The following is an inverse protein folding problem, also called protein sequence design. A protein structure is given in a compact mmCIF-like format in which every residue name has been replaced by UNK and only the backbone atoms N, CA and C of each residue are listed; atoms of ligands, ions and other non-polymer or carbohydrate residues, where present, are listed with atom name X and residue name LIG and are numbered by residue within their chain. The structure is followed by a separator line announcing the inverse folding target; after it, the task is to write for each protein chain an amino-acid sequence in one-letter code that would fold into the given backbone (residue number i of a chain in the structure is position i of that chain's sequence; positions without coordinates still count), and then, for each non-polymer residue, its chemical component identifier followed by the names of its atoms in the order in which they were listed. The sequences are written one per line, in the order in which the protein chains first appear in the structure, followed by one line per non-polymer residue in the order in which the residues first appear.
data_IF_561176048232
#
_entry.id   IF_561176048232
#
_cell.length_a   1.000
_cell.length_b   1.000
_cell.length_c   1.000
_cell.angle_alpha   90.00
_cell.angle_beta   90.00
_cell.angle_gamma   90.00
#
_symmetry.space_group_name_H-M   'P 1'
#
loop_
_entity.id
_entity.type
_entity.pdbx_description
1 polymer ?
#
# COMPACT_ATOMS: atom_id res chain seq x y z
N UNK A 1 9.59 -25.64 -4.48
CA UNK A 1 9.27 -24.93 -3.87
C UNK A 1 8.25 -25.14 -2.84
N UNK A 2 8.68 -25.39 -1.73
CA UNK A 2 7.55 -25.84 -0.24
C UNK A 2 7.91 -24.71 0.59
N UNK A 3 6.16 -24.47 0.82
CA UNK A 3 6.05 -23.29 1.67
C UNK A 3 4.98 -24.03 3.15
N UNK A 4 5.72 -24.14 4.55
CA UNK A 4 5.06 -24.78 5.42
C UNK A 4 4.14 -24.78 5.85
N UNK A 5 3.00 -23.37 5.52
CA UNK A 5 2.22 -22.73 6.06
C UNK A 5 1.57 -22.18 5.17
N UNK A 6 0.11 -21.63 4.66
CA UNK A 6 -0.33 -20.62 3.76
C UNK A 6 0.01 -19.03 4.47
N UNK A 7 0.75 -18.37 4.03
CA UNK A 7 1.11 -17.02 4.59
C UNK A 7 0.08 -16.05 4.85
N UNK A 8 -1.14 -16.21 3.69
CA UNK A 8 -2.45 -15.54 3.54
C UNK A 8 -3.87 -16.14 4.14
N UNK A 9 -4.05 -16.91 4.96
CA UNK A 9 -4.85 -17.35 5.18
C UNK A 9 -6.32 -16.86 5.02
N UNK A 10 -6.53 -15.65 5.88
CA UNK A 10 -7.82 -15.09 6.06
C UNK A 10 -7.53 -14.38 4.46
N UNK A 11 -6.61 -13.77 3.77
CA UNK A 11 -7.35 -13.21 2.68
C UNK A 11 -7.54 -14.60 1.54
N UNK A 12 -7.27 -15.61 1.57
CA UNK A 12 -7.82 -16.86 0.83
C UNK A 12 -9.50 -17.46 0.94
N UNK A 13 -9.36 -17.18 2.58
CA UNK A 13 -10.65 -17.49 2.97
C UNK A 13 -11.64 -16.24 2.41
N UNK A 14 -11.59 -15.09 2.65
CA UNK A 14 -12.32 -13.88 2.33
C UNK A 14 -12.25 -13.72 0.20
N UNK A 15 -11.87 -14.25 -0.48
CA UNK A 15 -11.72 -14.51 -1.33
C UNK A 15 -12.73 -15.46 -1.81
N UNK A 16 -13.15 -16.69 -0.89
CA UNK A 16 -14.05 -17.66 -1.53
C UNK A 16 -15.68 -17.05 -0.73
N UNK A 17 -15.70 -16.27 0.28
CA UNK A 17 -17.12 -15.75 0.76
C UNK A 17 -17.50 -14.61 0.28
N UNK A 18 -16.94 -13.62 -0.41
CA UNK A 18 -17.02 -12.34 -0.63
C UNK A 18 -16.72 -12.30 -2.45
N UNK A 19 -17.28 -11.09 -2.97
CA UNK A 19 -16.51 -10.62 -4.46
C UNK A 19 -15.31 -10.61 -4.80
N UNK A 20 -14.25 -11.14 -5.52
CA UNK A 20 -13.19 -10.54 -5.53
C UNK A 20 -12.76 -10.87 -7.31
N UNK A 21 -11.90 -10.49 -7.45
CA UNK A 21 -11.07 -10.38 -8.81
C UNK A 21 -9.42 -9.51 -8.85
N UNK A 22 -9.27 -9.66 -10.19
CA UNK A 22 -7.91 -9.33 -10.19
C UNK A 22 -7.96 -7.81 -11.16
N UNK A 23 -6.95 -6.75 -10.35
CA UNK A 23 -6.79 -5.82 -11.17
C UNK A 23 -5.52 -5.84 -12.07
N UNK A 24 -5.79 -5.01 -13.17
CA UNK A 24 -4.09 -5.00 -13.87
C UNK A 24 -3.61 -3.80 -13.57
N UNK A 25 -2.33 -3.93 -13.00
CA UNK A 25 -1.73 -2.41 -13.02
C UNK A 25 -1.00 -2.05 -13.67
N UNK A 26 -0.39 -0.58 -14.15
CA UNK A 26 -0.13 -0.34 -14.71
C UNK A 26 1.51 -0.44 -14.80
N UNK A 27 2.38 -0.50 -13.85
CA UNK A 27 3.16 -0.60 -13.33
C UNK A 27 3.78 -1.98 -12.48
N UNK A 28 4.78 -2.59 -12.56
CA UNK A 28 5.40 -3.91 -12.04
C UNK A 28 6.64 -3.34 -11.44
N UNK A 29 7.18 -4.02 -10.26
CA UNK A 29 8.33 -3.76 -9.51
C UNK A 29 8.58 -2.45 -9.20
N UNK A 30 8.16 -1.31 -9.56
CA UNK A 30 8.12 -0.09 -9.29
C UNK A 30 7.05 0.46 -9.73
N UNK A 31 7.08 1.99 -9.15
CA UNK A 31 6.28 3.08 -9.40
C UNK A 31 4.59 2.67 -9.29
N UNK A 32 4.53 2.28 -7.53
CA UNK A 32 3.07 2.61 -7.44
C UNK A 32 2.61 3.49 -7.26
N UNK A 33 3.23 4.68 -7.22
CA UNK A 33 2.37 6.21 -7.65
C UNK A 33 1.74 5.74 -8.95
N UNK A 34 1.82 5.40 -9.78
CA UNK A 34 0.87 5.04 -11.20
C UNK A 34 -0.38 4.39 -10.75
N UNK A 35 -0.14 3.37 -10.32
CA UNK A 35 -0.90 2.13 -9.98
C UNK A 35 -2.26 3.16 -8.85
N UNK A 36 -1.79 3.95 -7.69
CA UNK A 36 -2.36 4.74 -7.33
C UNK A 36 -3.18 5.64 -8.00
N UNK A 37 -2.39 6.09 -8.93
CA UNK A 37 -3.29 7.12 -9.75
C UNK A 37 -4.51 6.25 -10.63
N UNK A 38 -3.99 5.46 -11.41
CA UNK A 38 -5.44 4.98 -11.84
C UNK A 38 -6.57 4.36 -10.96
N UNK A 39 -5.86 3.87 -9.63
CA UNK A 39 -7.15 3.36 -8.84
C UNK A 39 -7.87 4.28 -8.27
N UNK A 40 -7.61 5.68 -7.91
CA UNK A 40 -8.09 6.34 -7.34
C UNK A 40 -8.59 7.96 -8.27
N UNK A 41 -8.03 8.37 -9.40
CA UNK A 41 -8.78 8.76 -11.06
C UNK A 41 -9.59 7.68 -11.69
N UNK A 42 -9.38 6.62 -11.82
CA UNK A 42 -9.86 6.00 -13.30
C UNK A 42 -9.24 6.45 -14.73
N UNK A 43 -8.42 6.82 -14.55
CA UNK A 43 -7.57 8.03 -15.78
C UNK A 43 -6.69 6.80 -15.93
N UNK A 44 -6.77 6.47 -17.62
CA UNK A 44 -5.17 5.46 -17.68
C UNK A 44 -4.10 5.99 -18.31
N UNK A 45 -3.28 5.79 -17.59
CA UNK A 45 -1.19 6.08 -17.86
C UNK A 45 -1.35 5.66 -19.33
N UNK A 46 -2.08 4.98 -20.58
CA UNK A 46 -2.15 4.98 -21.59
C UNK A 46 -2.14 6.53 -22.49
N UNK A 47 -2.41 7.60 -21.59
CA UNK A 47 -2.34 8.99 -22.10
C UNK A 47 -1.25 9.98 -21.57
N UNK A 48 -0.71 9.49 -21.01
CA UNK A 48 1.00 10.14 -20.13
C UNK A 48 2.07 9.53 -21.43
N UNK A 49 3.01 10.50 -21.40
CA UNK A 49 4.32 9.87 -21.74
C UNK A 49 5.01 8.70 -21.24
N UNK A 50 5.78 7.88 -21.81
CA UNK A 50 6.81 6.43 -21.56
C UNK A 50 7.16 7.19 -20.26
N UNK A 51 7.45 6.51 -19.06
CA UNK A 51 8.29 6.87 -17.67
C UNK A 51 7.45 7.96 -16.90
N UNK A 52 5.91 8.74 -17.48
CA UNK A 52 5.98 9.61 -16.93
C UNK A 52 4.85 9.22 -15.64
N UNK A 53 5.15 10.12 -14.18
CA UNK A 53 4.65 10.00 -13.35
C UNK A 53 3.20 11.22 -13.24
N UNK A 54 2.19 11.05 -13.14
CA UNK A 54 1.47 12.25 -12.85
C UNK A 54 1.16 13.21 -11.36
N UNK A 55 1.64 11.52 -10.70
CA UNK A 55 2.36 12.51 -9.55
C UNK A 55 3.29 13.45 -9.11
N UNK A 56 4.46 13.42 -10.20
CA UNK A 56 5.36 14.02 -10.49
C UNK A 56 5.35 15.00 -11.37
N UNK A 57 4.29 15.40 -12.33
CA UNK A 57 3.75 16.58 -13.57
C UNK A 57 2.59 16.69 -12.59
N UNK A 58 1.69 16.57 -13.77
CA UNK A 58 0.37 17.40 -13.84
C UNK A 58 -0.27 17.83 -12.13
N UNK A 59 -0.09 16.61 -11.46
CA UNK A 59 -0.82 16.97 -9.93
C UNK A 59 0.17 17.32 -9.07
N UNK A 60 1.29 17.99 -9.12
CA UNK A 60 2.10 18.31 -8.06
C UNK A 60 0.83 20.46 -8.41
N UNK A 61 0.84 20.47 -9.69
CA UNK A 61 0.06 21.95 -10.07
C UNK A 61 -1.71 21.87 -10.10
N UNK A 62 -2.33 20.83 -10.45
CA UNK A 62 -3.61 20.93 -10.64
C UNK A 62 -4.40 19.94 -10.09
N UNK A 63 -5.44 20.09 -9.70
CA UNK A 63 -6.61 19.08 -9.20
C UNK A 63 -7.25 18.10 -10.46
N UNK A 64 -7.43 16.85 -10.27
CA UNK A 64 -8.34 16.12 -11.35
C UNK A 64 -9.37 15.50 -10.41
N UNK A 65 -10.21 15.16 -11.16
CA UNK A 65 -11.60 14.04 -10.84
C UNK A 65 -10.99 12.61 -10.35
N UNK A 66 -11.28 12.31 -8.88
CA UNK A 66 -11.29 11.46 -8.52
C UNK A 66 -11.99 11.12 -7.39
N UNK A 67 -11.74 9.34 -6.88
CA UNK A 67 -12.82 8.66 -6.05
C UNK A 67 -12.89 9.92 -4.94
N UNK A 68 -12.31 10.54 -4.08
CA UNK A 68 -12.30 11.16 -3.21
C UNK A 68 -13.31 12.88 -3.42
N UNK A 69 -12.73 12.91 -4.54
CA UNK A 69 -13.76 14.34 -4.70
C UNK A 69 -15.66 13.86 -5.12
N UNK A 70 -15.86 12.79 -6.05
CA UNK A 70 -17.39 11.99 -5.77
C UNK A 70 -17.66 11.96 -4.97
N UNK A 71 -17.33 11.31 -4.20
CA UNK A 71 -17.56 10.54 -2.92
C UNK A 71 -18.22 12.02 -1.48
N UNK A 72 -17.19 12.85 -1.67
CA UNK A 72 -17.32 13.87 -1.31
C UNK A 72 -19.22 14.86 -1.38
N UNK A 73 -18.79 15.04 -2.73
CA UNK A 73 -20.29 15.12 -3.27
C UNK A 73 -21.37 14.16 -2.67
N UNK A 74 -20.98 13.46 -1.98
CA UNK A 74 -22.27 12.51 -1.43
C UNK A 74 -22.53 12.22 0.10
N UNK A 75 -21.45 13.54 0.97
CA UNK A 75 -21.42 13.68 2.07
C UNK A 75 -19.89 12.58 2.76
N UNK A 76 -19.27 11.58 1.91
CA UNK A 76 -18.32 11.32 2.83
C UNK A 76 -17.30 12.21 3.01
N UNK A 77 -16.30 12.09 4.19
CA UNK A 77 -14.80 12.27 4.34
C UNK A 77 -13.30 11.41 3.67
N UNK A 78 -12.91 12.09 3.00
CA UNK A 78 -12.18 11.10 2.13
C UNK A 78 -10.72 11.33 3.39
N UNK A 79 -10.23 9.66 3.50
CA UNK A 79 -8.84 10.13 4.37
C UNK A 79 -7.86 9.03 3.58
N UNK A 80 -6.89 9.20 3.38
CA UNK A 80 -5.25 8.52 2.84
C UNK A 80 -4.50 8.23 4.16
N UNK A 81 -4.11 6.92 4.14
CA UNK A 81 -3.13 6.48 5.25
C UNK A 81 -2.25 5.84 4.24
N UNK A 82 -0.77 5.82 4.66
CA UNK A 82 0.65 4.99 4.29
C UNK A 82 1.29 5.14 5.19
N UNK A 83 1.92 3.79 5.21
CA UNK A 83 2.80 3.63 6.62
C UNK A 83 4.60 3.71 6.05
N UNK A 84 4.60 4.92 5.18
CA UNK A 84 5.86 5.29 4.49
C UNK A 84 5.76 6.95 5.03
N UNK A 85 6.80 7.72 4.26
CA UNK A 85 7.54 8.79 4.12
C UNK A 85 6.50 9.75 3.50
N UNK A 86 5.77 10.94 4.28
CA UNK A 86 4.96 11.73 3.66
C UNK A 86 5.14 12.34 1.81
N UNK A 87 6.68 12.29 1.75
CA UNK A 87 7.13 13.08 0.78
C UNK A 87 7.17 11.89 -0.30
N UNK A 88 7.57 10.52 -0.20
CA UNK A 88 7.51 9.23 -0.97
C UNK A 88 6.84 9.82 -2.26
N UNK A 89 7.07 10.28 -3.55
CA UNK A 89 6.23 10.32 -4.64
C UNK A 89 5.79 11.07 -4.64
N UNK A 90 5.89 12.36 -3.36
CA UNK A 90 5.53 13.43 -3.20
C UNK A 90 4.18 13.49 -2.29
N UNK A 91 3.62 12.37 -2.12
CA UNK A 91 1.68 12.19 -1.69
C UNK A 91 1.39 13.43 -0.82
N UNK A 92 2.27 14.32 0.07
CA UNK A 92 1.99 15.25 0.76
C UNK A 92 1.34 16.35 -0.04
N UNK A 93 2.16 16.48 -0.63
CA UNK A 93 1.29 17.59 -1.81
C UNK A 93 0.34 16.81 -3.00
N UNK A 94 0.25 15.99 -3.57
CA UNK A 94 -0.74 15.47 -4.38
C UNK A 94 -2.11 14.92 -3.99
N UNK A 95 -2.10 14.28 -2.50
CA UNK A 95 -3.37 13.72 -1.81
C UNK A 95 -4.75 14.70 -2.02
N UNK A 96 -4.27 15.97 -0.95
CA UNK A 96 -5.35 17.08 -1.35
C UNK A 96 -5.38 17.75 -2.57
N UNK A 97 -4.42 17.79 -3.69
CA UNK A 97 -5.40 17.39 -5.07
C UNK A 97 -6.14 16.46 -5.60
N UNK A 98 -5.42 15.33 -5.08
CA UNK A 98 -6.95 14.29 -5.17
C UNK A 98 -8.51 14.51 -4.67
N UNK A 99 -8.13 15.22 -4.04
CA UNK A 99 -9.51 15.95 -3.29
C UNK A 99 -9.69 14.74 -2.12
N UNK A 100 -8.14 14.21 -1.14
CA UNK A 100 -8.56 13.84 0.32
C UNK A 100 -8.25 15.12 1.48
N UNK A 101 -8.81 14.78 1.96
CA UNK A 101 -9.28 15.84 3.31
C UNK A 101 -8.33 15.69 4.58
N UNK A 102 -7.48 13.96 4.90
CA UNK A 102 -6.76 13.66 5.14
C UNK A 102 -5.54 12.95 4.87
N UNK A 103 -4.25 13.00 5.40
CA UNK A 103 -3.31 12.07 4.80
C UNK A 103 -2.36 11.89 6.35
N UNK A 104 -2.66 10.57 6.93
CA UNK A 104 -1.61 10.00 7.53
C UNK A 104 -0.66 9.38 7.29
N UNK A 105 0.90 9.36 7.39
CA UNK A 105 2.00 9.03 7.08
C UNK A 105 2.51 8.26 8.11
N UNK A 106 3.36 8.15 7.87
CA UNK A 106 4.41 6.98 8.86
C UNK A 106 4.71 8.24 10.45
N UNK A 107 5.24 9.19 9.95
CA UNK A 107 6.15 9.95 11.16
C UNK A 107 5.04 10.15 11.74
N UNK A 108 3.29 9.89 11.88
CA UNK A 108 2.55 10.56 12.93
C UNK A 108 1.99 8.90 13.60
N UNK A 109 2.43 7.73 12.98
CA UNK A 109 2.35 6.75 13.48
C UNK A 109 3.06 5.70 14.28
N UNK A 110 3.80 5.64 13.47
CA UNK A 110 4.95 4.60 14.09
C UNK A 110 5.96 4.79 15.03
N UNK A 111 6.40 4.11 15.96
CA UNK A 111 7.48 3.72 16.77
C UNK A 111 8.14 2.94 15.98
N UNK A 112 9.63 2.55 16.59
CA UNK A 112 10.75 2.00 16.41
C UNK A 112 10.51 0.62 16.61
N UNK A 113 9.93 0.03 17.35
CA UNK A 113 9.03 -1.16 16.97
C UNK A 113 8.71 -1.87 16.34
N UNK A 114 7.67 -0.68 15.64
CA UNK A 114 6.96 -1.31 14.34
C UNK A 114 7.25 -1.51 13.42
N UNK A 115 8.73 -1.48 13.52
CA UNK A 115 9.29 -2.01 12.27
C UNK A 115 9.80 -3.32 11.74
N UNK A 116 10.03 -3.79 10.50
CA UNK A 116 10.90 -5.19 10.19
C UNK A 116 12.34 -4.71 10.49
N UNK A 117 12.95 -6.62 10.16
CA UNK A 117 13.87 -5.97 10.04
C UNK A 117 14.65 -5.39 9.00
N UNK A 118 14.16 -5.06 7.84
CA UNK A 118 14.69 -3.98 6.59
C UNK A 118 14.23 -2.70 6.84
N UNK A 119 13.41 -2.33 8.13
CA UNK A 119 13.40 -1.10 8.44
C UNK A 119 12.13 -0.57 7.89
N UNK A 120 11.27 -1.78 7.31
CA UNK A 120 9.90 -1.00 6.66
C UNK A 120 9.10 -1.29 7.80
N UNK A 121 7.97 0.37 8.24
CA UNK A 121 7.07 -0.01 9.36
C UNK A 121 6.02 -1.12 8.48
N UNK A 122 5.30 -1.81 9.71
CA UNK A 122 4.61 -3.22 9.69
C UNK A 122 3.27 -2.85 9.31
N UNK A 123 2.45 -3.42 8.16
CA UNK A 123 1.28 -3.16 8.08
C UNK A 123 -0.16 -2.85 8.90
N UNK A 124 0.47 -3.64 10.32
CA UNK A 124 -0.16 -3.88 11.79
C UNK A 124 -0.83 -2.40 12.06
N UNK A 125 0.13 -1.64 11.85
CA UNK A 125 -0.14 0.00 12.43
C UNK A 125 -1.33 0.40 11.47
N UNK A 126 -1.09 0.31 10.44
CA UNK A 126 -2.32 0.31 9.03
C UNK A 126 -3.79 0.40 10.11
N UNK A 127 -4.11 -0.84 10.71
CA UNK A 127 -5.27 -1.05 11.09
C UNK A 127 -5.88 -0.32 12.25
N UNK A 128 -4.85 0.27 12.93
CA UNK A 128 -5.33 1.12 14.14
C UNK A 128 -5.64 2.64 13.91
N UNK A 129 -4.59 2.94 12.38
CA UNK A 129 -5.11 4.21 12.18
C UNK A 129 -6.53 4.26 10.87
N UNK A 130 -6.78 3.25 10.35
CA UNK A 130 -7.88 2.93 9.69
C UNK A 130 -9.39 3.13 10.59
N UNK A 131 -9.08 2.84 12.05
CA UNK A 131 -10.38 2.81 13.17
C UNK A 131 -10.19 4.22 13.46
N UNK A 132 -9.14 4.99 13.88
CA UNK A 132 -8.99 6.41 13.87
C UNK A 132 -9.73 7.21 12.65
N UNK A 133 -9.32 6.82 11.88
CA UNK A 133 -10.33 7.84 10.74
C UNK A 133 -11.64 7.30 11.03
N UNK A 134 -12.00 6.17 10.77
CA UNK A 134 -13.51 5.91 10.95
C UNK A 134 -14.21 6.79 11.97
N UNK A 135 -13.48 6.66 13.54
CA UNK A 135 -13.78 7.32 14.78
C UNK A 135 -13.75 8.79 14.47
N UNK A 136 -13.07 9.03 13.63
CA UNK A 136 -12.94 10.81 13.67
C UNK A 136 -14.06 11.19 13.10
N UNK A 137 -14.90 11.17 12.36
CA UNK A 137 -16.24 11.38 11.86
C UNK A 137 -17.54 11.10 12.04
N UNK A 138 -18.81 11.82 12.07
CA UNK A 138 -20.11 10.80 12.50
C UNK A 138 -20.70 10.45 10.57
N UNK A 139 -19.83 10.67 9.68
CA UNK A 139 -20.62 10.51 8.51
C UNK A 139 -20.30 8.87 7.99
N UNK A 140 -20.17 9.18 6.58
CA UNK A 140 -19.17 8.06 6.04
C UNK A 140 -17.95 8.54 5.36
N UNK A 141 -17.36 7.29 5.57
CA UNK A 141 -15.81 7.12 5.45
C UNK A 141 -15.16 6.89 4.10
N UNK A 142 -14.53 7.40 3.14
CA UNK A 142 -13.53 7.07 1.88
C UNK A 142 -11.98 6.67 2.22
N UNK A 143 -11.62 5.47 3.00
CA UNK A 143 -10.39 5.48 3.48
C UNK A 143 -9.33 4.85 1.84
N UNK A 144 -8.44 5.54 1.61
CA UNK A 144 -7.44 4.74 1.18
C UNK A 144 -6.15 4.57 1.39
N UNK A 145 -5.87 3.29 1.75
CA UNK A 145 -4.27 2.74 2.49
C UNK A 145 -3.59 2.19 1.47
N UNK A 146 -2.14 2.38 1.96
CA UNK A 146 -1.45 2.05 1.00
C UNK A 146 -0.03 1.41 2.46
N UNK A 147 0.45 0.09 1.84
CA UNK A 147 1.36 -0.68 2.62
C UNK A 147 2.49 -0.39 2.23
N UNK A 148 3.53 -0.84 2.77
CA UNK A 148 5.13 -0.75 3.02
C UNK A 148 5.80 -2.08 3.30
N UNK A 149 5.16 -2.87 4.31
CA UNK A 149 5.79 -4.25 4.81
C UNK A 149 6.07 -4.88 4.06
N UNK A 150 5.91 -5.41 2.92
CA UNK A 150 6.11 -6.16 1.79
C UNK A 150 7.18 -5.67 0.51
N UNK A 151 7.80 -4.47 1.00
CA UNK A 151 8.34 -4.15 0.03
C UNK A 151 9.81 -4.32 -0.03
N UNK A 152 10.33 -5.10 -1.55
CA UNK A 152 11.43 -5.67 -1.76
C UNK A 152 12.70 -4.69 -1.52
N UNK A 153 13.71 -4.60 -1.83
CA UNK A 153 14.32 -6.28 -2.10
C UNK A 153 14.82 -7.02 -0.82
N UNK A 154 14.49 -8.36 -1.18
CA UNK A 154 14.34 -9.20 0.01
C UNK A 154 15.68 -9.86 0.16
N UNK A 155 16.09 -9.94 1.44
CA UNK A 155 17.29 -10.17 2.08
C UNK A 155 17.91 -11.42 1.50
N UNK A 156 19.27 -12.13 0.87
CA UNK A 156 19.71 -12.77 0.87
C UNK A 156 20.03 -14.08 1.83
N UNK A 157 20.34 -13.59 3.04
CA UNK A 157 21.00 -13.83 4.04
C UNK A 157 19.64 -13.80 4.89
N UNK A 158 19.67 -14.95 5.81
CA UNK A 158 18.53 -15.16 7.13
C UNK A 158 18.70 -14.09 7.97
N UNK A 159 17.57 -13.66 8.04
CA UNK A 159 17.18 -12.07 9.21
C UNK A 159 15.89 -12.29 9.85
N UNK A 160 15.38 -13.24 10.08
CA UNK A 160 14.41 -13.74 11.24
C UNK A 160 14.79 -15.25 11.68
N UNK A 161 15.22 -15.22 12.90
CA UNK A 161 15.46 -16.04 14.02
C UNK A 161 15.17 -17.25 14.04
N UNK A 162 13.79 -17.24 13.70
CA UNK A 162 12.51 -17.92 14.33
C UNK A 162 11.18 -17.83 13.61
N UNK A 163 11.30 -18.33 12.32
CA UNK A 163 10.49 -17.77 11.46
C UNK A 163 8.95 -18.75 11.49
N UNK A 164 8.22 -18.60 11.62
CA UNK A 164 6.59 -19.14 11.57
C UNK A 164 6.45 -20.15 10.42
N UNK A 165 6.68 -19.54 9.33
CA UNK A 165 6.42 -20.01 8.17
C UNK A 165 7.91 -20.39 7.10
N UNK A 166 8.42 -21.64 7.18
CA UNK A 166 9.72 -21.77 6.58
C UNK A 166 9.55 -22.53 5.11
N UNK A 167 10.39 -22.04 4.26
CA UNK A 167 10.44 -22.46 2.96
C UNK A 167 11.62 -23.16 2.84
N UNK A 168 11.34 -23.98 1.27
CA UNK A 168 12.83 -24.85 1.33
C UNK A 168 12.18 -25.27 -0.19
N UNK A 169 13.31 -25.84 -1.12
CA UNK A 169 13.01 -25.96 -2.34
C UNK A 169 13.18 -25.05 -3.14
N UNK A 170 13.85 -24.18 -3.24
CA UNK A 170 14.46 -23.03 -4.21
C UNK A 170 15.64 -23.23 -4.81
N UNK A 171 16.01 -23.05 -5.64
CA UNK A 171 17.13 -23.21 -6.77
C UNK A 171 18.54 -22.97 -5.93
N UNK A 172 18.59 -21.84 -4.52
CA UNK A 172 19.72 -21.53 -3.65
C UNK A 172 18.98 -21.56 -2.35
N UNK A 173 19.80 -21.29 -1.33
CA UNK A 173 19.51 -21.36 -0.03
C UNK A 173 19.41 -19.93 -0.14
N UNK A 174 19.45 -18.96 -0.71
CA UNK A 174 19.51 -17.11 -0.76
C UNK A 174 18.13 -17.36 -1.43
N UNK A 175 17.33 -17.89 -2.14
CA UNK A 175 16.11 -17.90 -2.86
C UNK A 175 15.26 -18.19 -1.53
N UNK A 176 16.27 -19.35 -0.89
CA UNK A 176 15.07 -19.82 0.29
C UNK A 176 14.83 -18.43 0.93
N UNK A 177 15.43 -18.23 1.78
CA UNK A 177 15.68 -17.03 2.52
C UNK A 177 14.82 -15.62 2.29
N UNK A 178 15.16 -15.30 0.87
CA UNK A 178 14.08 -14.05 0.20
C UNK A 178 12.74 -14.46 0.59
N UNK A 179 12.10 -15.73 -0.31
CA UNK A 179 10.72 -16.53 -0.03
C UNK A 179 10.18 -16.55 1.45
N UNK A 180 10.97 -16.97 2.39
CA UNK A 180 11.05 -17.34 3.47
C UNK A 180 10.63 -15.80 4.44
N UNK A 181 11.32 -14.49 3.87
CA UNK A 181 11.54 -13.59 4.42
C UNK A 181 9.87 -12.83 3.80
N UNK A 182 9.72 -12.72 2.78
CA UNK A 182 8.58 -12.32 1.91
C UNK A 182 7.23 -13.12 3.04
N UNK A 183 7.14 -14.43 3.33
CA UNK A 183 6.16 -15.24 4.34
C UNK A 183 5.71 -15.01 5.20
N UNK A 184 6.82 -13.93 5.67
CA UNK A 184 6.58 -13.79 7.79
C UNK A 184 6.55 -12.39 7.43
#
# INVERSE_FOLDING_TARGET
LKISEDPIPTFRKLMKEYSSGYYKVPSVGAGTANTEFESITGMSLHYFGPGEYPYKSILKETTCESAPYVLKNLGYTAHAVHNNEANFYGRRSIFPNLGFDTFTSAEYMEKEEDKNPLGWTKDEVLTDEIIKCLDSTEGSDYIYTISTQGHGAYPEEELIDDPEITVTGAASEAQNNQWEYYCN
#
